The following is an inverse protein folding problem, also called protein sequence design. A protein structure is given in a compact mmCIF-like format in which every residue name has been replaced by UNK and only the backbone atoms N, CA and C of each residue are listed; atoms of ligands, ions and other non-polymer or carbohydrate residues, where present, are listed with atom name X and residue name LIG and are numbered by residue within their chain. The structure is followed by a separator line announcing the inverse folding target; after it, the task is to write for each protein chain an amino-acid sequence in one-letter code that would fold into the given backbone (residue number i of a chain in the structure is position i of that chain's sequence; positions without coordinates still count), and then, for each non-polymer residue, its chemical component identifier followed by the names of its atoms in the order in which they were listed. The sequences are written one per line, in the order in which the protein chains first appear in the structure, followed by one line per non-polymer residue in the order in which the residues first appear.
data_IF_529538188176
#
_entry.id   IF_529538188176
#
_cell.length_a   1.000
_cell.length_b   1.000
_cell.length_c   1.000
_cell.angle_alpha   90.00
_cell.angle_beta   90.00
_cell.angle_gamma   90.00
#
_symmetry.space_group_name_H-M   'P 1'
#
loop_
_entity.id
_entity.type
_entity.pdbx_description
1 polymer ?
#
# COMPACT_ATOMS: atom_id res chain seq x y z
N UNK A 1 -56.63 3.37 37.09
CA UNK A 1 -56.66 3.14 38.47
C UNK A 1 -55.43 2.64 39.28
N UNK A 2 -55.00 3.25 40.02
CA UNK A 2 -53.46 2.71 41.12
C UNK A 2 -52.46 2.10 40.56
N UNK A 3 -51.26 2.76 40.58
CA UNK A 3 -50.77 3.38 41.67
C UNK A 3 -49.12 2.69 41.64
N UNK A 4 -47.77 3.09 41.33
CA UNK A 4 -46.74 3.37 42.03
C UNK A 4 -46.37 2.48 43.73
N UNK A 5 -45.04 1.82 43.20
CA UNK A 5 -44.57 1.71 44.29
C UNK A 5 -42.81 1.70 44.11
N UNK A 6 -42.29 2.86 44.37
CA UNK A 6 -41.04 3.38 44.44
C UNK A 6 -40.22 2.66 45.76
N UNK A 7 -39.40 2.24 45.46
CA UNK A 7 -38.43 1.53 46.77
C UNK A 7 -37.40 2.65 46.41
N UNK A 8 -36.96 3.65 47.89
CA UNK A 8 -35.46 4.30 47.87
C UNK A 8 -34.81 3.54 48.30
N UNK A 9 -33.48 3.22 48.25
CA UNK A 9 -32.21 2.71 49.17
C UNK A 9 -31.67 3.78 49.42
N UNK A 10 -31.41 3.84 50.70
CA UNK A 10 -30.65 5.33 51.05
C UNK A 10 -29.05 5.42 50.84
N UNK A 11 -28.44 6.47 50.23
CA UNK A 11 -27.31 6.55 49.65
C UNK A 11 -26.43 6.81 51.14
N UNK A 12 -25.18 6.26 50.86
CA UNK A 12 -24.02 6.41 51.44
C UNK A 12 -23.03 7.20 50.82
N UNK A 13 -22.16 8.51 51.21
CA UNK A 13 -21.44 9.33 50.53
C UNK A 13 -20.13 8.37 50.46
N UNK A 14 -20.02 8.11 49.11
CA UNK A 14 -18.73 7.64 48.71
C UNK A 14 -17.60 8.84 48.89
N UNK A 15 -16.53 8.73 49.60
CA UNK A 15 -15.41 9.89 49.58
C UNK A 15 -14.36 9.55 47.99
N UNK A 16 -15.13 10.76 47.55
CA UNK A 16 -13.91 10.61 45.78
C UNK A 16 -12.82 10.83 46.69
N UNK A 17 -11.54 10.14 46.13
CA UNK A 17 -10.35 9.83 46.33
C UNK A 17 -9.89 10.21 44.93
N UNK A 18 -9.33 11.34 45.32
CA UNK A 18 -8.72 12.50 43.96
C UNK A 18 -7.77 11.39 43.15
N UNK A 19 -8.39 11.08 41.90
CA UNK A 19 -7.27 10.87 41.09
C UNK A 19 -5.68 11.69 40.71
N UNK A 20 -4.76 11.16 40.75
CA UNK A 20 -3.55 11.78 39.93
C UNK A 20 -3.76 12.44 38.89
N UNK A 21 -3.50 13.74 38.60
CA UNK A 21 -3.54 14.77 38.05
C UNK A 21 -2.25 13.87 36.90
N UNK A 22 -2.59 13.14 35.83
CA UNK A 22 -1.35 12.98 34.57
C UNK A 22 -1.28 14.50 34.33
N UNK A 23 -0.27 14.89 34.58
CA UNK A 23 0.42 16.03 33.83
C UNK A 23 0.42 15.48 32.59
N UNK A 24 -0.54 16.03 31.59
CA UNK A 24 -0.29 16.56 30.31
C UNK A 24 0.73 17.06 29.98
N UNK A 25 2.21 15.87 30.13
CA UNK A 25 3.29 16.45 28.91
C UNK A 25 2.77 17.31 28.08
N UNK A 26 2.96 18.82 27.80
CA UNK A 26 2.83 19.20 26.13
C UNK A 26 3.86 18.24 25.51
N UNK A 27 3.67 18.03 24.75
CA UNK A 27 4.63 17.11 23.40
C UNK A 27 5.00 18.60 22.82
N UNK A 28 6.03 19.31 23.15
CA UNK A 28 7.11 20.64 22.52
C UNK A 28 7.38 19.94 21.19
N UNK A 29 6.46 20.59 20.59
CA UNK A 29 6.61 20.55 18.95
C UNK A 29 8.00 20.74 18.82
N UNK A 30 8.77 19.73 18.44
CA UNK A 30 10.16 20.69 17.59
C UNK A 30 10.01 21.61 16.36
N UNK A 31 10.39 22.64 16.81
CA UNK A 31 10.17 23.55 15.73
C UNK A 31 10.75 23.08 14.47
N UNK A 32 9.93 23.02 13.64
CA UNK A 32 10.03 22.16 12.53
C UNK A 32 10.91 23.04 11.75
N UNK A 33 11.68 22.70 10.95
CA UNK A 33 12.57 24.71 10.11
C UNK A 33 11.73 24.92 9.42
N UNK A 34 11.27 26.56 9.08
CA UNK A 34 10.24 26.88 8.09
C UNK A 34 10.63 25.80 6.76
N UNK A 35 9.22 25.13 6.98
CA UNK A 35 8.80 24.69 5.73
C UNK A 35 8.81 25.68 4.86
N UNK A 36 9.59 25.95 3.22
CA UNK A 36 9.36 26.62 2.49
C UNK A 36 7.72 26.40 1.98
N UNK A 37 6.86 27.14 2.09
CA UNK A 37 5.42 26.44 1.87
C UNK A 37 5.77 27.09 0.07
N UNK A 38 6.02 25.84 -0.15
CA UNK A 38 5.73 25.58 -2.15
C UNK A 38 4.04 26.24 -1.84
N UNK A 39 3.78 26.99 -2.72
CA UNK A 39 2.28 27.57 -2.84
C UNK A 39 2.01 26.30 -3.91
N UNK A 40 0.62 25.97 -3.67
CA UNK A 40 0.29 24.71 -4.84
C UNK A 40 0.78 25.29 -6.00
N UNK A 41 1.56 24.81 -6.64
CA UNK A 41 2.00 25.51 -8.19
C UNK A 41 0.43 23.86 -8.88
N UNK A 42 -0.05 24.01 -9.70
CA UNK A 42 0.03 23.17 -10.93
C UNK A 42 0.75 22.55 -11.24
N UNK A 43 0.91 21.72 -11.44
CA UNK A 43 2.11 20.70 -12.02
C UNK A 43 2.42 20.55 -13.17
N UNK A 44 0.45 21.06 -14.04
CA UNK A 44 0.58 20.44 -15.12
C UNK A 44 -0.04 21.73 -16.11
N UNK A 45 0.16 22.28 -17.34
CA UNK A 45 -0.25 22.93 -18.44
C UNK A 45 -1.85 22.81 -18.80
N UNK A 46 -2.22 23.53 -18.90
CA UNK A 46 -3.63 23.06 -19.34
C UNK A 46 -3.42 22.05 -20.38
N UNK A 47 -2.99 22.79 -22.02
CA UNK A 47 -3.00 21.70 -22.78
C UNK A 47 -3.27 19.76 -22.08
N UNK A 48 -2.15 19.39 -21.37
CA UNK A 48 -2.04 18.28 -20.39
C UNK A 48 -3.09 17.89 -19.93
N UNK A 49 -3.80 19.20 -19.48
CA UNK A 49 -5.45 19.02 -18.89
C UNK A 49 -6.59 18.56 -19.40
N UNK A 50 -6.38 18.97 -20.86
CA UNK A 50 -7.12 18.48 -22.20
C UNK A 50 -6.89 16.94 -22.19
N UNK A 51 -5.84 16.63 -22.28
CA UNK A 51 -5.49 14.96 -22.57
C UNK A 51 -5.96 13.88 -21.95
N UNK A 52 -6.86 14.20 -20.62
CA UNK A 52 -7.22 13.79 -19.41
C UNK A 52 -8.97 14.07 -19.58
N UNK A 53 -8.74 14.80 -20.41
CA UNK A 53 -10.46 15.22 -20.66
C UNK A 53 -11.06 14.70 -22.04
N UNK A 54 -10.06 14.11 -22.89
CA UNK A 54 -10.37 13.40 -23.87
C UNK A 54 -10.70 11.99 -23.60
N UNK A 55 -10.38 11.67 -22.45
CA UNK A 55 -9.77 10.38 -22.21
C UNK A 55 -10.65 9.79 -21.59
N UNK A 56 -11.96 10.95 -20.87
CA UNK A 56 -13.20 10.37 -20.09
C UNK A 56 -13.83 9.54 -21.00
N UNK A 57 -14.23 9.38 -22.22
CA UNK A 57 -14.98 8.13 -22.77
C UNK A 57 -14.37 7.09 -22.92
N UNK A 58 -12.98 6.93 -23.14
CA UNK A 58 -12.19 5.83 -22.71
C UNK A 58 -12.42 5.14 -21.75
N UNK A 59 -11.95 5.90 -20.36
CA UNK A 59 -11.97 5.58 -18.99
C UNK A 59 -13.21 4.94 -18.71
N UNK A 60 -14.91 5.23 -19.59
CA UNK A 60 -15.79 5.05 -18.98
C UNK A 60 -16.37 3.77 -19.95
N UNK A 61 -15.52 3.33 -21.41
CA UNK A 61 -15.57 1.98 -21.78
C UNK A 61 -14.67 0.83 -21.23
N UNK A 62 -13.48 1.17 -20.98
CA UNK A 62 -12.27 0.66 -21.03
C UNK A 62 -11.54 0.36 -19.70
N UNK A 63 -11.90 1.41 -18.60
CA UNK A 63 -11.08 1.51 -17.54
C UNK A 63 -12.30 0.77 -16.32
N UNK A 64 -13.84 1.61 -16.31
CA UNK A 64 -14.59 1.07 -15.17
C UNK A 64 -14.71 -0.38 -15.81
N UNK A 65 -15.28 -1.21 -16.47
CA UNK A 65 -15.39 -2.22 -16.85
C UNK A 65 -14.00 -3.59 -16.10
N UNK A 66 -12.96 -3.01 -15.48
CA UNK A 66 -11.79 -3.66 -14.94
C UNK A 66 -11.79 -3.74 -13.44
N UNK A 67 -13.19 -3.02 -12.83
CA UNK A 67 -13.89 -3.26 -11.39
C UNK A 67 -14.80 -4.46 -11.45
N UNK A 68 -15.06 -4.47 -10.64
CA UNK A 68 -15.69 -5.94 -10.11
C UNK A 68 -17.24 -5.41 -9.29
N UNK A 69 -18.26 -6.08 -10.11
CA UNK A 69 -19.64 -5.86 -9.08
C UNK A 69 -19.34 -6.18 -7.48
N UNK A 70 -20.16 -5.24 -6.95
CA UNK A 70 -19.70 -5.58 -5.41
C UNK A 70 -20.39 -7.06 -4.87
N UNK A 71 -21.59 -7.93 -5.91
CA UNK A 71 -22.26 -8.86 -5.75
C UNK A 71 -21.45 -10.47 -6.61
N UNK A 72 -20.29 -9.87 -7.42
CA UNK A 72 -19.65 -11.46 -7.99
C UNK A 72 -17.76 -10.80 -7.10
N UNK A 73 -17.72 -9.89 -5.81
CA UNK A 73 -16.53 -9.92 -5.40
C UNK A 73 -16.33 -10.69 -4.00
N UNK A 74 -15.14 -11.00 -3.85
CA UNK A 74 -14.88 -11.75 -2.81
C UNK A 74 -14.75 -11.07 -1.20
N UNK A 75 -15.39 -11.05 0.05
CA UNK A 75 -15.31 -10.54 0.77
C UNK A 75 -14.29 -11.26 1.85
N UNK A 76 -14.39 -10.48 2.81
CA UNK A 76 -13.08 -11.17 3.79
C UNK A 76 -13.48 -12.35 4.31
N UNK A 77 -14.98 -12.07 4.80
CA UNK A 77 -15.56 -12.98 5.43
C UNK A 77 -15.25 -15.13 4.80
N UNK A 78 -15.03 -14.40 3.22
CA UNK A 78 -15.26 -16.09 2.85
C UNK A 78 -13.59 -16.30 2.96
N UNK A 79 -13.02 -16.05 3.75
CA UNK A 79 -11.77 -16.49 4.41
C UNK A 79 -11.20 -16.47 5.46
N UNK A 80 -12.16 -16.28 6.78
CA UNK A 80 -12.32 -16.09 7.94
C UNK A 80 -13.53 -17.18 9.06
N UNK A 81 -12.98 -17.74 9.96
CA UNK A 81 -13.95 -18.08 10.74
C UNK A 81 -15.74 -17.04 11.07
N UNK A 82 -16.55 -17.86 10.36
CA UNK A 82 -17.62 -17.64 10.78
C UNK A 82 -18.34 -17.15 11.68
N UNK A 83 -18.21 -15.79 12.05
CA UNK A 83 -19.31 -15.76 13.61
C UNK A 83 -20.05 -15.98 14.13
N UNK A 84 -21.10 -15.86 13.21
CA UNK A 84 -22.58 -16.44 13.12
C UNK A 84 -22.43 -18.01 13.26
N UNK A 85 -21.69 -18.83 13.10
CA UNK A 85 -21.47 -20.62 13.08
C UNK A 85 -21.59 -20.77 14.39
N UNK A 86 -21.70 -21.86 14.76
CA UNK A 86 -21.57 -22.86 16.48
C UNK A 86 -20.45 -23.18 16.49
N UNK A 87 -19.69 -23.44 15.36
CA UNK A 87 -18.38 -23.58 14.57
C UNK A 87 -17.69 -22.67 15.12
N UNK A 88 -17.92 -21.60 15.49
CA UNK A 88 -16.46 -20.41 15.03
C UNK A 88 -15.59 -20.58 16.14
N UNK A 89 -15.65 -20.55 17.51
CA UNK A 89 -14.85 -21.63 18.09
C UNK A 89 -13.95 -22.47 17.91
N UNK A 90 -14.00 -23.36 17.02
CA UNK A 90 -13.15 -24.73 16.41
C UNK A 90 -12.84 -24.12 15.21
N UNK A 91 -13.45 -23.19 14.42
CA UNK A 91 -12.90 -22.99 13.30
C UNK A 91 -11.49 -21.45 13.47
N UNK A 92 -11.81 -21.06 14.79
CA UNK A 92 -10.61 -19.92 15.24
C UNK A 92 -9.28 -21.01 15.98
N UNK A 93 -9.73 -22.10 16.62
CA UNK A 93 -8.55 -22.91 17.27
C UNK A 93 -7.56 -23.32 15.74
N UNK A 94 -8.43 -24.06 14.55
CA UNK A 94 -7.82 -24.32 13.32
C UNK A 94 -7.16 -23.35 12.95
N UNK A 95 -7.43 -21.81 12.79
CA UNK A 95 -7.02 -21.21 12.04
C UNK A 95 -5.45 -20.64 13.08
N UNK A 96 -5.78 -20.55 14.16
CA UNK A 96 -4.58 -20.81 15.56
C UNK A 96 -3.32 -21.41 15.35
N UNK A 97 -3.89 -22.98 14.87
CA UNK A 97 -3.12 -23.70 14.88
C UNK A 97 -1.87 -23.87 13.44
N UNK A 98 -2.62 -23.31 12.59
CA UNK A 98 -2.28 -23.37 10.74
C UNK A 98 -0.88 -21.81 11.33
N UNK A 99 -1.71 -21.20 12.39
CA UNK A 99 -1.13 -19.84 12.28
C UNK A 99 0.21 -20.01 13.59
N UNK A 100 -0.08 -20.69 14.21
CA UNK A 100 1.42 -21.59 14.90
C UNK A 100 2.67 -22.06 14.35
N UNK A 101 2.23 -23.08 12.71
CA UNK A 101 3.33 -23.28 11.87
C UNK A 101 4.52 -22.18 11.66
N UNK A 102 3.45 -20.76 11.39
CA UNK A 102 4.33 -20.03 10.47
C UNK A 102 5.44 -19.12 11.70
N UNK A 103 6.61 -19.03 10.98
CA UNK A 103 7.42 -18.43 11.26
C UNK A 103 7.08 -17.00 11.59
N UNK A 104 8.16 -16.25 12.96
CA UNK A 104 7.85 -14.68 13.04
C UNK A 104 8.18 -13.64 12.34
N UNK A 105 9.72 -14.28 11.49
CA UNK A 105 9.59 -13.59 10.39
C UNK A 105 8.12 -13.20 8.94
N UNK A 106 7.86 -14.62 9.18
CA UNK A 106 6.44 -14.14 8.98
C UNK A 106 5.54 -13.26 8.48
N UNK A 107 5.25 -13.19 10.20
CA UNK A 107 4.50 -12.04 10.72
C UNK A 107 4.70 -10.90 10.54
N UNK A 108 6.02 -10.95 11.04
CA UNK A 108 6.55 -9.49 10.61
C UNK A 108 6.70 -8.83 9.29
N UNK A 109 6.68 -9.62 7.74
CA UNK A 109 5.93 -9.08 6.48
C UNK A 109 4.56 -8.95 6.31
N UNK A 110 4.32 -10.35 7.04
CA UNK A 110 2.42 -10.19 6.88
C UNK A 110 1.62 -8.55 7.33
N UNK A 111 2.27 -8.06 8.69
CA UNK A 111 2.09 -7.30 9.48
C UNK A 111 2.14 -5.57 8.82
N UNK A 112 3.80 -5.98 7.78
CA UNK A 112 3.87 -4.70 7.07
C UNK A 112 3.59 -4.28 5.47
N UNK A 113 2.65 -5.52 5.16
CA UNK A 113 1.84 -5.76 3.75
C UNK A 113 0.63 -5.05 4.04
N UNK A 114 0.02 -5.74 5.31
CA UNK A 114 -1.23 -5.20 6.09
C UNK A 114 -1.14 -3.91 6.33
N UNK A 115 -0.24 -3.42 7.32
CA UNK A 115 -0.14 -1.91 7.44
C UNK A 115 0.04 -0.79 6.38
N UNK A 116 0.87 -1.51 5.42
CA UNK A 116 0.79 -0.77 3.80
C UNK A 116 -0.83 -0.57 3.39
N UNK A 117 -1.37 -1.66 3.14
CA UNK A 117 -2.69 -1.98 2.79
C UNK A 117 -3.57 -1.08 3.66
N UNK A 118 -3.88 -0.93 5.03
CA UNK A 118 -4.58 -0.09 6.22
C UNK A 118 -4.46 1.63 5.63
N UNK A 119 -3.15 1.86 5.37
CA UNK A 119 -2.28 3.33 4.99
C UNK A 119 -3.19 3.89 3.35
N UNK A 120 -4.29 3.02 3.00
CA UNK A 120 -4.99 3.27 1.44
C UNK A 120 -5.79 4.79 2.13
N UNK A 121 -6.47 5.63 3.28
CA UNK A 121 -6.86 6.68 2.94
C UNK A 121 -5.58 7.93 2.73
N UNK A 122 -4.38 8.10 2.89
CA UNK A 122 -3.08 8.00 2.08
C UNK A 122 -3.27 8.21 0.72
N UNK A 123 -3.23 7.01 0.36
CA UNK A 123 -3.25 6.82 -0.88
C UNK A 123 -4.45 7.04 -2.24
N UNK A 124 -5.46 7.09 -1.48
CA UNK A 124 -6.97 7.96 -1.87
C UNK A 124 -6.68 9.33 -2.05
N UNK A 125 -6.19 9.99 -1.32
CA UNK A 125 -5.92 11.37 -0.79
C UNK A 125 -5.21 11.78 -2.01
N UNK A 126 -4.24 11.08 -2.11
CA UNK A 126 -3.03 11.23 -3.29
C UNK A 126 -3.58 11.19 -4.53
N UNK A 127 -4.15 10.20 -4.61
CA UNK A 127 -4.73 10.07 -6.13
C UNK A 127 -5.98 11.37 -6.37
N UNK A 128 -6.23 11.43 -5.86
CA UNK A 128 -7.45 12.72 -5.77
C UNK A 128 -6.75 14.24 -5.49
N UNK A 129 -5.25 14.11 -5.41
CA UNK A 129 -4.82 15.74 -5.72
C UNK A 129 -4.52 15.50 -7.68
N UNK A 130 -4.10 14.53 -8.18
CA UNK A 130 -3.82 14.64 -9.59
C UNK A 130 -4.97 15.87 -10.35
N UNK A 131 -4.25 16.98 -11.28
CA UNK A 131 -5.01 17.51 -12.10
C UNK A 131 -5.71 16.80 -12.94
N UNK A 132 -7.22 17.15 -12.87
CA UNK A 132 -8.25 16.60 -14.47
C UNK A 132 -8.39 15.21 -13.90
N UNK A 133 -8.22 14.53 -13.13
CA UNK A 133 -8.44 13.02 -12.76
C UNK A 133 -9.02 13.34 -11.37
N UNK A 134 -9.15 14.05 -10.55
CA UNK A 134 -9.60 13.97 -9.25
C UNK A 134 -11.16 14.09 -8.95
N UNK A 135 -11.87 13.88 -8.02
CA UNK A 135 -13.29 13.62 -7.41
C UNK A 135 -13.42 15.47 -6.53
N UNK A 136 -13.60 16.25 -7.32
CA UNK A 136 -14.02 17.67 -7.26
C UNK A 136 -15.14 17.59 -6.10
N UNK A 137 -16.19 16.44 -5.90
CA UNK A 137 -17.42 16.82 -5.46
C UNK A 137 -17.05 15.34 -4.11
N UNK A 138 -16.61 14.38 -3.90
CA UNK A 138 -16.32 13.32 -3.12
C UNK A 138 -17.55 12.23 -3.96
N UNK A 139 -18.39 12.61 -5.13
CA UNK A 139 -19.30 11.94 -5.84
C UNK A 139 -19.79 12.15 -7.09
N UNK A 140 -18.77 12.51 -7.96
CA UNK A 140 -18.65 13.13 -9.27
C UNK A 140 -18.68 11.78 -10.17
N UNK A 141 -19.75 11.92 -10.85
CA UNK A 141 -20.02 10.84 -12.34
C UNK A 141 -18.79 10.87 -12.77
N UNK A 142 -17.73 11.39 -13.06
CA UNK A 142 -16.92 11.70 -13.87
C UNK A 142 -15.75 10.25 -13.87
N UNK A 143 -15.56 9.21 -14.98
CA UNK A 143 -15.32 7.79 -15.06
C UNK A 143 -14.27 7.90 -14.17
N UNK A 144 -12.82 9.31 -14.29
CA UNK A 144 -12.08 8.93 -13.31
C UNK A 144 -12.37 9.21 -11.81
N UNK A 145 -13.22 10.14 -11.42
CA UNK A 145 -13.54 9.68 -9.67
C UNK A 145 -14.68 8.58 -9.61
N UNK A 146 -15.28 8.06 -10.56
CA UNK A 146 -15.96 6.45 -10.02
C UNK A 146 -14.93 5.18 -10.14
N UNK A 147 -13.50 5.26 -11.05
CA UNK A 147 -12.60 4.41 -10.76
C UNK A 147 -11.81 4.74 -9.37
N UNK A 148 -11.48 5.43 -9.31
CA UNK A 148 -10.86 6.31 -7.33
C UNK A 148 -11.53 5.69 -6.44
N UNK A 149 -12.89 5.99 -6.21
CA UNK A 149 -14.08 5.82 -5.28
C UNK A 149 -13.85 4.12 -5.48
N UNK A 150 -14.38 3.21 -6.89
CA UNK A 150 -14.44 1.87 -6.32
C UNK A 150 -13.56 0.98 -6.33
N UNK A 151 -12.41 1.47 -7.11
CA UNK A 151 -10.71 1.32 -6.47
C UNK A 151 -10.54 1.01 -5.05
N UNK A 152 -10.94 2.32 -4.57
CA UNK A 152 -10.67 2.76 -2.84
C UNK A 152 -11.68 0.94 -2.09
N UNK A 153 -12.46 0.88 -2.48
CA UNK A 153 -13.56 -0.24 -1.92
C UNK A 153 -13.14 -1.31 -2.26
N UNK A 154 -12.24 -1.59 -3.48
CA UNK A 154 -12.02 -3.22 -3.90
C UNK A 154 -10.83 -3.29 -2.68
N UNK A 155 -9.37 -1.92 -2.58
CA UNK A 155 -8.19 -2.06 -1.90
C UNK A 155 -8.95 -1.86 -0.47
N UNK A 156 -9.56 -1.35 0.46
CA UNK A 156 -9.95 -1.71 1.88
C UNK A 156 -10.23 -2.92 2.33
N UNK A 157 -10.73 -4.13 1.36
CA UNK A 157 -10.91 -5.62 1.51
C UNK A 157 -9.49 -6.05 2.01
N UNK A 158 -8.13 -5.71 1.19
CA UNK A 158 -7.19 -6.03 1.53
C UNK A 158 -6.45 -6.08 2.78
N UNK A 159 -6.51 -4.98 3.23
CA UNK A 159 -6.16 -4.62 4.94
C UNK A 159 -7.06 -4.99 5.85
N UNK A 160 -8.32 -5.34 5.12
CA UNK A 160 -9.59 -6.04 6.37
C UNK A 160 -9.35 -7.10 6.70
N UNK A 161 -9.00 -8.23 5.45
CA UNK A 161 -8.86 -9.75 5.80
C UNK A 161 -7.57 -9.94 6.23
N UNK A 162 -6.45 -9.10 6.12
CA UNK A 162 -4.79 -9.50 6.85
C UNK A 162 -5.16 -9.25 8.20
N UNK A 163 -5.94 -8.04 8.22
CA UNK A 163 -6.11 -7.48 10.05
C UNK A 163 -6.67 -8.27 10.83
N UNK A 164 -7.80 -8.94 10.43
CA UNK A 164 -8.90 -9.67 11.24
C UNK A 164 -8.02 -11.22 10.87
N UNK A 165 -7.54 -11.69 10.44
CA UNK A 165 -6.74 -13.32 10.21
C UNK A 165 -5.55 -12.67 11.35
N UNK A 166 -5.06 -11.71 11.19
CA UNK A 166 -3.57 -11.37 12.57
C UNK A 166 -4.37 -11.18 13.63
N UNK A 167 -5.22 -10.74 14.09
CA UNK A 167 -6.35 -10.31 15.15
C UNK A 167 -6.51 -12.10 15.60
N UNK A 168 -7.24 -12.78 14.93
CA UNK A 168 -7.81 -14.05 14.95
C UNK A 168 -6.65 -15.08 15.48
N UNK A 169 -5.73 -14.70 14.78
CA UNK A 169 -4.22 -16.32 15.12
C UNK A 169 -3.76 -15.59 16.35
N UNK A 170 -3.86 -14.74 16.98
CA UNK A 170 -2.92 -13.90 18.06
C UNK A 170 -1.71 -14.03 18.56
N UNK A 171 -1.05 -14.20 17.00
CA UNK A 171 0.33 -14.34 16.28
C UNK A 171 1.28 -12.69 17.09
N UNK A 172 0.49 -11.77 16.77
CA UNK A 172 0.83 -10.75 17.13
C UNK A 172 0.29 -9.31 17.93
N UNK A 173 0.96 -8.64 18.32
CA UNK A 173 0.40 -7.42 19.53
C UNK A 173 -0.42 -6.40 18.10
N UNK A 174 -1.68 -6.79 18.44
CA UNK A 174 -2.11 -5.50 17.21
C UNK A 174 -2.85 -4.07 17.79
N UNK A 175 -2.11 -3.80 19.25
CA UNK A 175 -2.02 -2.60 19.93
C UNK A 175 -0.58 -1.58 18.91
N UNK A 176 0.37 -2.64 18.97
CA UNK A 176 1.24 -1.70 18.18
C UNK A 176 1.53 -1.61 16.85
N UNK A 177 0.75 -2.99 16.33
CA UNK A 177 0.11 -2.82 14.73
C UNK A 177 -0.39 -1.41 14.54
N UNK A 178 -1.91 -1.72 15.21
CA UNK A 178 -2.82 0.10 15.21
C UNK A 178 -2.21 0.88 15.13
N UNK A 179 -1.26 1.34 16.07
CA UNK A 179 -0.48 2.75 16.42
C UNK A 179 0.37 2.95 15.30
N UNK A 180 1.02 1.66 14.45
CA UNK A 180 1.92 1.61 13.15
C UNK A 180 0.76 2.02 12.38
N UNK A 181 -0.28 1.54 12.14
CA UNK A 181 -1.09 2.17 11.62
C UNK A 181 -1.46 3.95 11.19
N UNK A 182 -1.68 4.15 12.35
CA UNK A 182 -2.01 5.31 12.40
C UNK A 182 -0.89 6.61 12.49
N UNK A 183 0.02 5.95 13.05
CA UNK A 183 1.66 6.95 12.39
C UNK A 183 2.12 6.98 10.58
N UNK A 184 1.69 5.76 10.17
CA UNK A 184 1.73 5.79 8.64
C UNK A 184 0.51 7.17 8.14
N UNK A 185 -0.51 6.70 8.47
CA UNK A 185 -1.21 8.02 8.16
C UNK A 185 -1.18 8.82 8.22
N UNK A 186 -0.89 9.33 9.85
CA UNK A 186 -0.22 10.85 10.11
C UNK A 186 0.83 10.98 9.60
N UNK A 187 1.63 10.24 9.00
CA UNK A 187 3.05 10.42 8.33
C UNK A 187 2.69 11.36 6.75
N UNK A 188 1.43 11.09 6.35
CA UNK A 188 1.08 11.20 5.00
C UNK A 188 1.83 10.59 3.95
N UNK A 189 2.21 11.06 2.52
CA UNK A 189 2.73 10.39 1.40
C UNK A 189 2.86 11.52 0.54
N UNK A 190 4.46 11.42 -0.14
CA UNK A 190 4.74 12.25 -1.05
C UNK A 190 5.48 11.36 -1.82
N UNK A 191 5.00 11.11 -2.93
CA UNK A 191 5.47 10.27 -4.20
C UNK A 191 6.42 11.10 -5.09
N UNK A 192 6.36 12.43 -4.90
CA UNK A 192 7.17 13.57 -5.33
C UNK A 192 6.58 13.58 -7.27
N UNK A 193 5.02 13.22 -7.46
CA UNK A 193 4.10 13.14 -8.38
C UNK A 193 3.74 14.92 -8.24
N UNK A 194 4.21 16.13 -7.62
CA UNK A 194 3.19 17.26 -7.60
C UNK A 194 1.97 17.60 -8.50
N UNK A 195 0.86 16.55 -7.89
CA UNK A 195 -0.46 16.58 -8.79
C UNK A 195 -0.26 16.40 -10.05
N UNK A 196 0.85 15.97 -10.50
CA UNK A 196 1.07 15.48 -12.30
C UNK A 196 0.44 14.14 -12.43
N UNK A 197 -0.58 13.99 -13.04
CA UNK A 197 -1.50 12.67 -13.36
C UNK A 197 -0.86 11.67 -14.32
N UNK A 198 0.82 12.37 -14.95
CA UNK A 198 1.03 11.19 -15.67
C UNK A 198 2.31 11.18 -14.70
N UNK A 199 3.34 11.57 -13.93
CA UNK A 199 3.39 11.12 -12.68
C UNK A 199 3.16 10.45 -11.99
N UNK A 200 1.62 10.67 -11.69
CA UNK A 200 1.01 9.97 -10.50
C UNK A 200 0.49 8.17 -11.18
N UNK A 201 0.16 8.48 -12.23
CA UNK A 201 -0.25 6.70 -12.97
C UNK A 201 0.86 6.00 -13.36
N UNK A 202 2.13 6.69 -13.45
CA UNK A 202 3.55 6.09 -13.68
C UNK A 202 4.03 5.16 -12.23
N UNK A 203 3.59 5.82 -11.68
CA UNK A 203 4.07 5.73 -9.83
C UNK A 203 3.13 4.43 -9.62
N UNK A 204 1.69 4.69 -10.02
CA UNK A 204 0.33 3.82 -9.60
C UNK A 204 0.76 2.21 -10.22
N UNK A 205 0.84 2.32 -11.12
CA UNK A 205 1.55 1.17 -12.19
C UNK A 205 2.54 0.25 -11.68
N UNK A 206 3.78 0.93 -11.14
CA UNK A 206 4.84 0.27 -10.44
C UNK A 206 4.19 -0.28 -9.23
N UNK A 207 3.22 0.39 -8.34
CA UNK A 207 3.12 -0.27 -7.12
C UNK A 207 2.41 -1.14 -6.94
N UNK A 208 1.30 -1.15 -7.80
CA UNK A 208 0.58 -1.94 -8.06
C UNK A 208 0.93 -3.67 -8.37
N UNK A 209 2.24 -3.67 -9.79
CA UNK A 209 2.71 -4.77 -10.10
C UNK A 209 3.67 -5.25 -8.10
N UNK A 210 4.16 -3.80 -7.85
CA UNK A 210 5.30 -4.35 -6.33
C UNK A 210 4.07 -5.26 -5.39
N UNK A 211 2.67 -4.44 -5.14
CA UNK A 211 1.83 -5.19 -4.18
C UNK A 211 1.39 -7.01 -4.99
N UNK A 212 1.60 -6.70 -6.10
CA UNK A 212 0.64 -7.95 -6.55
C UNK A 212 2.07 -8.91 -6.52
N UNK A 213 3.04 -8.95 -6.71
CA UNK A 213 4.28 -9.81 -6.59
C UNK A 213 4.53 -9.61 -4.65
N UNK A 214 4.75 -9.04 -4.25
CA UNK A 214 4.45 -9.57 -2.30
C UNK A 214 3.80 -10.30 -1.83
N UNK A 215 2.28 -9.71 -2.17
CA UNK A 215 1.13 -10.66 -1.76
C UNK A 215 1.48 -12.08 -2.50
N UNK A 216 1.52 -12.43 -3.62
CA UNK A 216 2.00 -13.72 -4.57
C UNK A 216 2.76 -14.37 -3.74
N UNK A 217 4.05 -13.88 -3.41
CA UNK A 217 5.14 -14.61 -2.45
C UNK A 217 4.52 -14.47 -1.38
N UNK A 218 3.79 -13.81 -0.25
CA UNK A 218 3.49 -14.26 0.87
C UNK A 218 2.54 -15.29 0.64
N UNK A 219 1.93 -15.61 -0.38
CA UNK A 219 0.55 -16.55 -0.57
C UNK A 219 1.57 -17.81 -0.96
N UNK A 220 2.60 -17.78 -1.57
CA UNK A 220 3.33 -19.40 -1.47
C UNK A 220 3.92 -19.59 -0.44
N UNK A 221 4.69 -18.71 0.61
CA UNK A 221 4.88 -18.88 2.25
C UNK A 221 4.07 -19.36 2.77
N UNK A 222 2.93 -18.83 2.67
CA UNK A 222 1.63 -19.71 3.72
C UNK A 222 1.41 -20.73 3.37
N UNK A 223 1.48 -21.19 2.27
CA UNK A 223 1.59 -22.81 1.52
C UNK A 223 2.25 -23.36 1.90
N UNK A 224 3.46 -23.21 1.70
CA UNK A 224 4.73 -24.21 2.22
C UNK A 224 4.89 -24.16 3.86
N UNK A 225 4.27 -23.13 4.26
CA UNK A 225 4.18 -23.37 5.93
C UNK A 225 2.50 -24.35 6.08
N UNK A 226 1.41 -24.25 5.15
CA UNK A 226 0.82 -25.52 5.41
C UNK A 226 -0.42 -24.41 6.06
N UNK A 227 -0.43 -23.14 5.71
CA UNK A 227 -1.75 -22.27 5.78
C UNK A 227 -2.30 -22.00 4.43
N UNK A 228 -2.98 -23.18 3.98
CA UNK A 228 -3.69 -22.60 2.50
C UNK A 228 -5.09 -21.94 2.79
N UNK A 229 -5.57 -21.76 3.68
CA UNK A 229 -6.31 -20.13 3.45
C UNK A 229 -6.36 -18.99 3.41
N UNK A 230 -5.11 -18.84 4.35
CA UNK A 230 -4.26 -17.75 4.16
C UNK A 230 -3.40 -17.31 3.04
N UNK A 231 -2.72 -18.15 2.33
CA UNK A 231 -2.54 -19.17 1.02
C UNK A 231 -3.73 -18.17 -0.30
N UNK A 232 -4.19 -18.63 -0.09
CA UNK A 232 -5.55 -18.68 -0.55
C UNK A 232 -5.87 -16.86 -0.99
N UNK A 233 -6.35 -16.00 0.22
CA UNK A 233 -6.60 -14.77 0.71
C UNK A 233 -5.33 -14.24 0.41
N UNK A 234 -4.20 -14.17 0.20
CA UNK A 234 -3.10 -13.60 -0.09
C UNK A 234 -2.85 -13.54 -2.04
N UNK A 235 -3.03 -14.95 -2.23
CA UNK A 235 -3.04 -15.00 -3.62
C UNK A 235 -4.57 -14.59 -4.46
N UNK A 236 -5.84 -13.96 -3.59
CA UNK A 236 -7.08 -13.51 -4.38
C UNK A 236 -6.63 -11.82 -4.20
N UNK A 237 -6.11 -11.32 -2.99
CA UNK A 237 -5.33 -9.91 -2.93
C UNK A 237 -4.48 -9.93 -4.55
N UNK A 238 -3.32 -10.33 -4.54
CA UNK A 238 -2.47 -10.47 -5.74
C UNK A 238 -2.78 -10.35 -6.80
N UNK A 239 -4.18 -10.99 -7.35
CA UNK A 239 -4.86 -11.27 -8.50
C UNK A 239 -6.05 -10.25 -8.59
N UNK A 240 -6.53 -9.37 -7.61
CA UNK A 240 -6.92 -8.38 -7.78
C UNK A 240 -5.94 -6.60 -8.04
N UNK A 241 -4.38 -6.83 -7.36
CA UNK A 241 -3.64 -6.05 -7.80
C UNK A 241 -3.14 -6.03 -8.95
N UNK A 242 -3.50 -7.33 -9.92
CA UNK A 242 -2.72 -7.68 -10.97
C UNK A 242 -3.82 -7.25 -12.25
N UNK A 243 -4.84 -6.92 -11.49
CA UNK A 243 -6.38 -6.37 -12.41
C UNK A 243 -6.05 -4.44 -12.30
N UNK A 244 -5.48 -4.43 -11.10
CA UNK A 244 -5.31 -3.08 -10.59
C UNK A 244 -4.05 -2.21 -11.89
N UNK A 245 -3.60 -3.38 -11.44
CA UNK A 245 -2.15 -2.90 -12.31
C UNK A 245 -2.50 -2.65 -14.29
N UNK A 246 -3.33 -3.56 -14.23
CA UNK A 246 -3.83 -3.65 -15.84
C UNK A 246 -4.10 -2.10 -15.88
N UNK A 247 -5.04 -1.49 -15.12
CA UNK A 247 -5.70 -0.37 -15.46
C UNK A 247 -5.04 0.66 -15.60
N UNK A 248 -4.11 0.74 -14.15
CA UNK A 248 -3.36 1.73 -14.50
C UNK A 248 -2.00 2.14 -15.45
N UNK A 249 -1.43 0.69 -16.13
CA UNK A 249 -0.78 0.40 -17.01
C UNK A 249 -1.38 1.00 -18.67
N UNK A 250 -2.71 0.54 -18.37
CA UNK A 250 -3.60 1.16 -20.14
C UNK A 250 -3.63 2.68 -20.17
N UNK A 251 -3.83 3.26 -18.57
CA UNK A 251 -3.85 4.54 -18.69
C UNK A 251 -2.42 5.12 -18.85
N UNK A 252 -1.52 4.80 -19.10
CA UNK A 252 0.02 5.15 -19.29
C UNK A 252 0.13 4.72 -20.72
N UNK A 253 -0.44 4.08 -21.34
CA UNK A 253 -0.67 3.22 -22.61
C UNK A 253 -0.88 4.16 -23.80
N UNK A 254 -2.41 5.27 -23.44
CA UNK A 254 -2.86 6.11 -23.61
C UNK A 254 -2.25 7.01 -23.86
N UNK A 255 -1.23 7.83 -22.48
CA UNK A 255 -0.62 8.98 -22.48
C UNK A 255 0.32 9.06 -23.70
N UNK A 256 0.67 7.61 -23.85
CA UNK A 256 2.25 6.99 -24.41
C UNK A 256 1.59 7.16 -26.48
N UNK A 257 0.11 6.82 -26.04
CA UNK A 257 -0.46 7.15 -27.72
C UNK A 257 -0.72 8.33 -27.92
N UNK A 258 -1.08 9.22 -26.92
CA UNK A 258 -1.79 10.62 -27.02
C UNK A 258 -0.58 11.76 -26.89
N UNK A 259 0.51 11.57 -26.39
CA UNK A 259 1.86 12.43 -25.59
C UNK A 259 2.61 11.68 -25.36
N UNK A 260 3.44 11.13 -26.68
CA UNK A 260 4.38 10.32 -26.07
C UNK A 260 5.24 10.95 -25.64
N UNK A 261 5.64 11.86 -26.04
CA UNK A 261 7.17 12.84 -25.28
C UNK A 261 6.97 13.03 -23.87
N UNK A 262 5.54 13.59 -23.54
CA UNK A 262 5.46 13.87 -21.94
C UNK A 262 5.29 12.87 -21.55
N UNK A 263 4.68 11.42 -21.81
CA UNK A 263 4.52 10.44 -21.02
C UNK A 263 5.97 9.56 -20.91
N UNK A 264 6.86 10.14 -21.94
CA UNK A 264 8.15 9.21 -21.41
C UNK A 264 9.10 10.06 -20.99
N UNK A 265 8.72 11.24 -20.68
CA UNK A 265 9.43 12.12 -20.01
C UNK A 265 8.98 12.14 -18.26
N UNK A 266 7.39 11.98 -18.08
CA UNK A 266 7.27 11.51 -16.77
C UNK A 266 7.71 10.17 -16.10
N UNK A 267 7.73 9.30 -17.10
CA UNK A 267 8.28 7.84 -16.94
C UNK A 267 9.91 8.08 -16.26
N UNK A 268 10.65 8.41 -16.96
CA UNK A 268 11.88 8.77 -16.71
C UNK A 268 12.31 9.99 -15.34
N UNK A 269 11.21 10.96 -15.40
CA UNK A 269 11.04 11.50 -14.05
C UNK A 269 11.38 10.55 -12.99
N UNK A 270 9.99 9.83 -12.80
CA UNK A 270 9.32 8.67 -11.92
C UNK A 270 11.08 7.79 -11.45
N UNK A 271 11.29 7.05 -12.57
CA UNK A 271 12.89 6.85 -12.50
C UNK A 271 13.95 6.93 -11.40
N UNK A 272 14.09 8.50 -11.94
CA UNK A 272 15.43 9.35 -11.84
C UNK A 272 15.19 9.72 -10.06
N UNK A 273 13.90 9.68 -9.82
CA UNK A 273 13.30 10.06 -8.45
C UNK A 273 13.20 8.72 -7.53
N UNK A 274 13.21 7.30 -8.25
CA UNK A 274 13.41 5.80 -7.71
C UNK A 274 12.20 6.13 -6.89
N UNK A 275 11.07 5.47 -7.47
CA UNK A 275 9.97 4.79 -6.64
C UNK A 275 10.12 4.11 -5.27
N UNK A 276 9.98 4.66 -4.63
CA UNK A 276 9.68 4.18 -2.97
C UNK A 276 8.25 3.26 -2.58
N UNK A 277 8.24 2.46 -1.82
CA UNK A 277 6.84 1.48 -1.83
C UNK A 277 6.09 3.26 -0.29
N UNK A 278 5.09 2.88 -0.74
CA UNK A 278 3.87 3.55 0.01
C UNK A 278 4.43 3.95 1.14
N UNK A 279 4.70 2.92 2.51
CA UNK A 279 5.11 2.78 3.42
C UNK A 279 6.36 2.92 4.26
N UNK A 280 7.26 3.83 3.09
CA UNK A 280 8.34 4.16 3.84
C UNK A 280 8.21 5.00 4.44
N UNK A 281 7.57 5.81 5.19
CA UNK A 281 7.31 6.52 6.76
C UNK A 281 6.84 5.54 7.34
N UNK A 282 6.66 4.41 7.75
CA UNK A 282 6.46 3.32 8.69
C UNK A 282 7.29 3.29 9.89
N UNK A 283 6.67 3.99 10.91
CA UNK A 283 7.29 3.67 12.51
C UNK A 283 6.09 3.25 13.48
N UNK A 284 6.58 2.71 14.60
CA UNK A 284 5.82 2.38 15.53
C UNK A 284 5.70 3.50 17.07
N UNK A 285 6.60 4.47 16.59
CA UNK A 285 7.16 5.60 17.51
C UNK A 285 7.98 5.48 18.66
N UNK A 286 8.62 4.04 18.61
CA UNK A 286 9.84 3.84 19.20
C UNK A 286 11.08 3.27 18.04
N UNK A 287 11.05 2.44 16.84
CA UNK A 287 11.51 2.43 16.05
C UNK A 287 11.17 3.13 14.72
N UNK A 288 11.96 3.76 14.84
CA UNK A 288 11.81 5.22 13.33
C UNK A 288 12.95 4.49 11.71
N UNK A 289 13.58 3.45 12.09
CA UNK A 289 14.22 2.97 10.86
C UNK A 289 13.04 1.58 10.66
N UNK A 290 11.83 1.29 11.44
CA UNK A 290 11.04 0.15 11.04
C UNK A 290 10.60 -0.26 9.73
N UNK A 291 10.73 0.43 8.47
CA UNK A 291 10.32 0.06 7.15
C UNK A 291 11.55 0.03 6.45
N UNK A 292 12.76 0.17 7.02
CA UNK A 292 13.86 -0.48 6.74
C UNK A 292 14.23 -1.49 7.18
N UNK A 293 14.09 -1.99 8.51
CA UNK A 293 14.08 -3.26 9.31
C UNK A 293 12.96 -4.40 8.28
N UNK A 294 11.95 -3.99 8.43
CA UNK A 294 11.00 -4.48 7.76
C UNK A 294 10.96 -4.86 6.04
N UNK A 295 11.69 -4.37 5.84
CA UNK A 295 12.09 -4.14 4.09
C UNK A 295 13.47 -5.25 4.26
N UNK A 296 14.21 -5.11 5.17
CA UNK A 296 15.23 -6.11 5.27
C UNK A 296 14.60 -7.73 5.17
N UNK A 297 13.51 -8.29 6.16
CA UNK A 297 12.64 -9.12 6.40
C UNK A 297 12.23 -9.63 5.23
N UNK A 298 11.66 -8.83 4.62
CA UNK A 298 11.25 -9.25 3.26
C UNK A 298 11.97 -9.58 1.60
N UNK A 299 13.06 -8.65 1.90
CA UNK A 299 14.26 -9.04 1.02
C UNK A 299 14.56 -10.23 1.32
N UNK A 300 15.34 -10.98 2.46
CA UNK A 300 15.39 -12.14 2.73
C UNK A 300 14.22 -13.45 2.44
N UNK A 301 13.71 -13.09 2.75
CA UNK A 301 12.02 -14.11 2.69
C UNK A 301 12.13 -14.37 1.09
N UNK A 302 12.43 -13.02 0.48
CA UNK A 302 12.08 -13.09 -0.89
C UNK A 302 10.71 -13.09 -1.29
N UNK A 303 10.34 -12.26 -0.40
CA UNK A 303 8.60 -11.55 -0.51
C UNK A 303 8.40 -10.57 -1.36
N UNK A 304 9.33 -9.50 -1.44
CA UNK A 304 9.64 -8.39 -2.12
C UNK A 304 11.21 -7.83 -2.37
N UNK A 305 11.86 -8.22 -3.29
CA UNK A 305 13.01 -8.46 -3.60
C UNK A 305 13.77 -7.02 -4.50
N UNK A 306 15.16 -6.60 -4.93
CA UNK A 306 15.64 -5.75 -5.19
C UNK A 306 15.65 -6.32 -6.53
N UNK A 307 15.86 -7.84 -6.86
CA UNK A 307 15.36 -8.40 -8.13
C UNK A 307 13.92 -7.88 -8.80
N UNK A 308 13.12 -8.08 -7.89
CA UNK A 308 11.61 -8.09 -8.07
C UNK A 308 11.37 -6.69 -8.40
N UNK A 309 11.89 -5.49 -7.81
CA UNK A 309 12.06 -3.81 -8.30
C UNK A 309 12.62 -3.84 -9.87
N UNK A 310 13.62 -4.33 -9.99
CA UNK A 310 14.31 -4.27 -11.24
C UNK A 310 13.13 -5.02 -12.27
N UNK A 311 12.88 -6.36 -12.33
CA UNK A 311 11.67 -7.56 -12.89
C UNK A 311 10.23 -6.19 -12.86
N UNK A 312 10.09 -5.43 -12.08
CA UNK A 312 9.01 -4.67 -12.36
C UNK A 312 9.33 -3.31 -13.78
N UNK A 313 10.45 -2.76 -13.90
CA UNK A 313 11.09 -2.24 -14.20
C UNK A 313 10.97 -2.49 -15.88
N UNK A 314 11.45 -3.43 -16.04
CA UNK A 314 11.95 -4.44 -17.28
C UNK A 314 10.29 -4.78 -17.90
N UNK A 315 9.35 -5.10 -16.99
CA UNK A 315 8.27 -5.51 -17.05
C UNK A 315 7.36 -4.66 -17.62
N UNK A 316 7.60 -3.27 -17.26
CA UNK A 316 6.67 -1.80 -17.27
C UNK A 316 7.11 -1.38 -18.73
N UNK A 317 8.80 -1.24 -19.25
CA UNK A 317 9.69 -1.04 -20.15
C UNK A 317 8.65 -1.58 -21.69
N UNK A 318 8.72 -3.38 -21.12
CA UNK A 318 8.05 -3.89 -22.64
C UNK A 318 6.68 -4.21 -22.91
N UNK A 319 5.59 -3.91 -21.81
CA UNK A 319 4.49 -3.37 -21.49
C UNK A 319 4.16 -2.40 -22.05
N UNK A 320 4.84 -1.27 -22.16
CA UNK A 320 5.05 -0.23 -22.60
C UNK A 320 5.54 0.11 -24.43
N UNK A 321 5.87 -0.72 -24.65
CA UNK A 321 6.78 -1.12 -25.78
C UNK A 321 7.85 0.21 -26.08
N UNK A 322 8.56 0.70 -24.97
CA UNK A 322 9.21 1.89 -24.86
C UNK A 322 10.55 1.79 -25.80
N UNK A 323 11.20 0.55 -25.94
CA UNK A 323 12.02 0.42 -26.78
C UNK A 323 11.90 0.66 -28.52
N UNK A 324 10.88 0.19 -28.89
CA UNK A 324 10.21 1.05 -30.45
C UNK A 324 9.70 1.91 -30.42
N UNK A 325 9.56 2.77 -29.31
CA UNK A 325 8.54 3.75 -29.43
C UNK A 325 10.04 5.18 -29.89
N UNK A 326 9.45 5.33 -31.59
CA UNK A 326 9.99 6.47 -31.96
C UNK A 326 9.21 7.68 -32.31
N UNK A 327 8.27 7.68 -32.97
CA UNK A 327 7.23 8.58 -33.44
C UNK A 327 6.98 9.72 -32.15
N UNK A 328 6.68 10.78 -32.53
CA UNK A 328 6.56 11.75 -31.46
C UNK A 328 7.70 12.42 -30.81
N UNK A 329 8.37 12.00 -30.59
CA UNK A 329 9.32 11.82 -29.17
C UNK A 329 10.36 13.41 -29.78
N UNK A 330 10.32 14.32 -28.72
CA UNK A 330 11.54 15.23 -28.93
C UNK A 330 12.75 14.78 -28.73
N UNK A 331 14.15 15.53 -28.81
CA UNK A 331 15.51 15.18 -28.25
C UNK A 331 15.55 14.52 -26.76
N UNK A 332 14.89 15.42 -25.77
CA UNK A 332 14.97 15.59 -24.65
C UNK A 332 14.19 13.83 -24.30
N UNK A 333 12.82 13.48 -25.04
CA UNK A 333 12.00 12.32 -25.08
C UNK A 333 12.69 11.17 -25.55
N UNK A 334 13.45 11.73 -26.37
CA UNK A 334 14.42 9.87 -26.71
C UNK A 334 15.93 9.65 -26.07
N UNK A 335 16.13 10.72 -25.18
CA UNK A 335 17.32 10.72 -24.38
C UNK A 335 16.59 10.08 -22.63
N UNK A 336 15.03 10.24 -22.54
CA UNK A 336 14.19 10.03 -21.74
C UNK A 336 14.05 8.46 -21.87
N UNK A 337 13.85 8.04 -22.96
CA UNK A 337 13.86 6.70 -23.77
C UNK A 337 14.88 5.75 -23.15
N UNK A 338 15.58 6.37 -23.96
CA UNK A 338 17.29 5.38 -23.58
C UNK A 338 17.61 5.50 -22.68
N UNK A 339 17.42 6.31 -21.65
CA UNK A 339 17.77 6.54 -20.00
C UNK A 339 16.72 5.12 -19.27
N UNK A 340 15.52 5.37 -19.74
CA UNK A 340 14.19 4.30 -18.77
C UNK A 340 14.68 2.56 -19.63
N UNK A 341 14.99 2.64 -20.94
CA UNK A 341 15.38 1.22 -21.42
C UNK A 341 16.41 0.52 -21.25
N UNK A 342 17.78 1.72 -20.68
CA UNK A 342 18.77 1.13 -20.37
C UNK A 342 18.98 0.50 -18.67
N UNK A 343 17.71 1.06 -18.05
CA UNK A 343 17.92 1.11 -16.47
C UNK A 343 17.77 -0.16 -16.05
N UNK A 344 17.04 -1.02 -16.45
CA UNK A 344 17.17 -2.50 -15.40
C UNK A 344 18.56 -3.50 -15.59
N UNK A 345 19.27 -3.35 -16.88
CA UNK A 345 20.74 -3.73 -16.80
C UNK A 345 21.58 -3.41 -15.43
N UNK A 346 21.18 -2.04 -15.91
CA UNK A 346 22.26 -1.41 -14.88
C UNK A 346 21.82 -1.55 -13.43
N UNK A 347 20.58 -1.91 -12.91
CA UNK A 347 19.75 -2.10 -11.38
C UNK A 347 20.37 -3.53 -11.10
N UNK A 348 19.98 -4.91 -12.18
CA UNK A 348 20.63 -6.17 -11.76
C UNK A 348 22.20 -6.26 -11.66
N UNK A 349 22.94 -5.61 -12.20
CA UNK A 349 24.41 -5.00 -12.00
C UNK A 349 24.56 -4.81 -10.11
N UNK A 350 24.17 -3.43 -9.97
CA UNK A 350 24.04 -3.21 -8.67
C UNK A 350 23.44 -3.48 -7.51
N UNK A 351 22.62 -4.90 -7.94
CA UNK A 351 21.78 -5.71 -6.88
C UNK A 351 22.66 -6.69 -7.09
N UNK A 352 23.05 -7.22 -7.60
CA UNK A 352 24.37 -8.62 -7.27
C UNK A 352 25.28 -7.66 -6.05
N UNK A 353 26.27 -6.72 -6.82
CA UNK A 353 27.21 -6.82 -6.10
C UNK A 353 26.41 -6.14 -4.49
N UNK A 354 25.29 -5.61 -4.11
CA UNK A 354 25.06 -5.50 -2.90
C UNK A 354 24.87 -6.75 -2.31
N UNK A 355 24.17 -7.67 -2.63
CA UNK A 355 23.64 -9.00 -2.40
C UNK A 355 25.38 -9.60 -1.92
N UNK A 356 26.36 -9.60 -2.91
CA UNK A 356 27.65 -9.94 -2.49
C UNK A 356 28.54 -9.07 -1.62
N UNK A 357 28.11 -7.72 -0.84
CA UNK A 357 28.26 -7.37 0.19
C UNK A 357 27.55 -7.81 1.24
N UNK A 358 26.32 -7.64 1.24
CA UNK A 358 25.64 -8.38 2.30
C UNK A 358 26.00 -9.99 3.03
N UNK A 359 26.40 -10.30 1.93
CA UNK A 359 27.17 -11.88 2.23
C UNK A 359 28.23 -11.72 3.08
N UNK A 360 29.08 -11.20 3.24
CA UNK A 360 30.23 -10.69 4.53
C UNK A 360 29.83 -9.99 5.80
N UNK A 361 28.74 -9.57 5.73
CA UNK A 361 27.91 -8.87 7.09
C UNK A 361 27.41 -9.89 7.88
N UNK A 362 27.58 -9.83 9.06
CA UNK A 362 27.01 -10.53 10.16
C UNK A 362 25.50 -10.53 10.17
N UNK A 363 24.52 -11.53 10.24
CA UNK A 363 23.67 -11.02 10.48
C UNK A 363 22.78 -10.25 11.74
N UNK A 364 22.27 -9.38 11.66
CA UNK A 364 21.59 -8.25 12.59
C UNK A 364 19.98 -8.81 13.16
N UNK A 365 19.92 -9.22 14.47
CA UNK A 365 18.49 -8.99 14.91
C UNK A 365 18.70 -7.99 15.33
N UNK A 366 16.61 -7.55 14.99
CA UNK A 366 16.28 -6.44 15.50
C UNK A 366 14.54 -6.70 15.53
N UNK A 367 14.52 -6.09 17.22
CA UNK A 367 13.12 -6.38 17.59
C UNK A 367 12.21 -6.22 17.42
N UNK A 368 10.92 -6.30 16.88
CA UNK A 368 9.50 -6.12 16.30
C UNK A 368 8.78 -6.27 17.41
N UNK A 369 8.54 -4.61 17.64
CA UNK A 369 7.31 -4.32 18.25
C UNK A 369 5.74 -5.47 17.76
N UNK A 370 5.22 -5.34 16.99
CA UNK A 370 4.36 -5.95 16.34
C UNK A 370 4.45 -7.65 16.72
N UNK A 371 5.58 -8.26 16.96
CA UNK A 371 5.34 -9.47 17.59
C UNK A 371 6.23 -9.48 19.08
N UNK A 372 5.39 -9.11 19.58
CA UNK A 372 5.69 -9.43 21.31
C UNK A 372 7.09 -8.94 21.91
N UNK A 373 7.95 -8.12 21.03
CA UNK A 373 9.17 -7.68 20.73
C UNK A 373 10.17 -9.08 20.74
N UNK A 374 10.02 -9.93 20.10
CA UNK A 374 10.90 -10.59 19.46
C UNK A 374 11.78 -10.41 18.60
N UNK A 375 12.86 -11.12 18.63
CA UNK A 375 13.91 -10.40 17.67
C UNK A 375 14.05 -11.59 16.06
N UNK A 376 13.86 -11.14 14.99
CA UNK A 376 14.05 -11.27 13.89
C UNK A 376 15.80 -10.79 13.13
N UNK A 377 16.00 -11.69 12.30
CA UNK A 377 16.83 -11.42 11.39
C UNK A 377 16.65 -10.66 10.66
N UNK A 378 17.44 -9.40 10.37
CA UNK A 378 17.43 -8.13 9.31
C UNK A 378 18.67 -8.32 8.21
#
# INVERSE_FOLDING_TARGET
MQAQSILRVPGHPAAALPLPRRQCRRVSAAAAAPSVQRGVTHSMPPEKAEVFQSLRGWAGSSLLPLLRPVEDIWQPADFLPDSSSEMFEHEVAELRARAAALPDEYFVVLVGDMVTEEALPTYQTMINTLDGVRDETGASACPWAVWTRAWTAEENRHGDVLNKYMYLSGRVDMRMVEKTVQYLIGSGMDPRTENNPYLGFVYTSFQERATAVSHGNTARLAKAHGDDVLARACGTIAADEKRHETAYSRIVEQLLRLDPDGAVLAIADMMRKRITMPAHLMHDGSDMDLFEHFASVAQRLGVYTAQDYTDIVEFLVKRWKLETLEGGLSGEGRRARDFVCGLAPRMRRAAERAADRARKDEPRKVKFSWIFDREVVV
#
